data_IF_180150910533
#
_entry.id   IF_180150910533
#
_cell.length_a   1.000
_cell.length_b   1.000
_cell.length_c   1.000
_cell.angle_alpha   90.00
_cell.angle_beta   90.00
_cell.angle_gamma   90.00
#
_symmetry.space_group_name_H-M   'P 1'
#
loop_
_entity.id
_entity.type
_entity.pdbx_description
1 polymer ?
#
# COMPACT_ATOMS: atom_id res chain seq x y z
N UNK A 1 -14.75 -5.02 12.59
CA UNK A 1 -15.72 -4.16 12.09
C UNK A 1 -15.16 -2.39 12.38
N UNK A 2 -14.78 -1.96 11.72
CA UNK A 2 -14.21 -0.47 12.06
C UNK A 2 -15.07 0.47 12.23
N UNK A 3 -14.89 1.07 13.24
CA UNK A 3 -15.14 2.60 13.84
C UNK A 3 -14.99 3.68 13.10
N UNK A 4 -15.57 4.07 12.00
CA UNK A 4 -15.43 5.76 11.36
C UNK A 4 -15.38 6.75 12.06
N UNK A 5 -15.23 6.91 13.50
CA UNK A 5 -15.21 8.23 14.40
C UNK A 5 -14.53 8.40 15.27
N UNK A 6 -13.15 7.71 15.16
CA UNK A 6 -12.09 8.26 16.11
C UNK A 6 -10.72 8.29 15.59
N UNK A 7 -10.95 8.08 14.16
CA UNK A 7 -9.81 8.86 12.98
C UNK A 7 -8.90 9.99 13.74
N UNK A 8 -10.32 11.25 13.76
CA UNK A 8 -10.09 11.80 13.36
C UNK A 8 -9.28 13.15 14.15
N UNK A 9 -9.34 12.88 15.66
CA UNK A 9 -9.18 13.80 16.49
C UNK A 9 -7.60 13.15 17.31
N UNK A 10 -7.12 12.08 17.10
CA UNK A 10 -5.90 11.56 17.06
C UNK A 10 -4.84 12.25 16.29
N UNK A 11 -5.42 12.45 14.78
CA UNK A 11 -4.91 12.62 13.46
C UNK A 11 -3.76 13.93 13.65
N UNK A 12 -4.59 14.84 14.11
CA UNK A 12 -3.86 16.43 14.69
C UNK A 12 -2.93 16.14 15.83
N UNK A 13 -3.04 15.56 16.62
CA UNK A 13 -1.76 15.45 17.82
C UNK A 13 -0.93 14.43 17.13
N UNK A 14 -1.21 13.50 16.69
CA UNK A 14 0.13 13.01 15.25
C UNK A 14 0.61 14.22 14.54
N UNK A 15 -0.02 14.87 13.89
CA UNK A 15 0.70 15.58 12.36
C UNK A 15 1.58 16.99 13.53
N UNK A 16 1.50 17.27 14.85
CA UNK A 16 1.44 18.26 15.69
C UNK A 16 2.94 17.47 15.85
N UNK A 17 3.09 16.52 16.40
CA UNK A 17 3.93 15.41 16.92
C UNK A 17 5.09 15.22 15.78
N UNK A 18 4.70 15.24 14.09
CA UNK A 18 5.68 14.85 13.17
C UNK A 18 6.52 16.08 13.38
N UNK A 19 5.74 17.61 13.15
CA UNK A 19 5.94 18.62 13.40
C UNK A 19 7.65 19.13 13.93
N UNK A 20 7.05 18.67 15.22
CA UNK A 20 8.35 18.89 16.98
C UNK A 20 9.16 17.91 16.55
N UNK A 21 9.34 16.90 16.07
CA UNK A 21 10.30 15.97 15.39
C UNK A 21 10.77 16.62 13.94
N UNK A 22 10.60 16.68 13.57
CA UNK A 22 11.17 17.24 11.47
C UNK A 22 11.78 18.27 12.65
N UNK A 23 11.24 18.98 13.42
CA UNK A 23 12.04 20.66 14.07
C UNK A 23 13.52 20.14 14.79
N UNK A 24 13.45 18.86 15.41
CA UNK A 24 14.92 19.03 15.74
C UNK A 24 16.41 18.45 14.90
N UNK A 25 15.61 18.06 13.15
CA UNK A 25 16.68 17.55 12.10
C UNK A 25 16.82 18.87 11.21
N UNK A 26 15.20 19.94 11.28
CA UNK A 26 14.78 20.56 10.04
C UNK A 26 14.19 22.16 11.05
N UNK A 27 15.33 22.79 11.71
CA UNK A 27 14.93 24.26 12.34
C UNK A 27 13.83 24.82 11.74
N UNK A 28 13.76 25.28 10.64
CA UNK A 28 12.98 26.09 9.92
C UNK A 28 11.71 25.50 9.91
N UNK A 29 11.38 24.39 10.54
CA UNK A 29 9.72 23.38 10.40
C UNK A 29 9.30 24.27 11.73
N UNK A 30 10.05 24.92 13.18
CA UNK A 30 9.43 25.14 14.02
C UNK A 30 8.20 25.62 14.12
N UNK A 31 7.53 26.54 13.02
CA UNK A 31 6.54 27.37 13.36
C UNK A 31 5.62 27.05 12.53
N UNK A 32 5.56 26.11 11.51
CA UNK A 32 4.69 25.54 11.30
C UNK A 32 3.31 25.18 11.17
N UNK A 33 2.52 25.10 11.13
CA UNK A 33 1.20 25.33 11.22
C UNK A 33 0.32 23.49 10.69
N UNK A 34 -0.08 22.61 10.80
CA UNK A 34 -0.58 21.91 10.55
C UNK A 34 -2.16 22.51 9.70
N UNK A 35 -2.28 22.38 7.77
CA UNK A 35 -2.95 22.95 7.30
C UNK A 35 -3.99 22.20 7.56
N UNK A 36 -3.93 20.72 7.10
CA UNK A 36 -5.08 19.42 6.62
C UNK A 36 -4.13 18.41 6.86
N UNK A 37 -5.11 16.93 7.81
CA UNK A 37 -4.59 16.15 7.82
C UNK A 37 -5.38 15.03 6.81
N UNK A 38 -4.76 14.29 6.71
CA UNK A 38 -5.45 12.51 5.91
C UNK A 38 -4.75 11.70 6.47
N UNK A 39 -5.56 10.74 6.83
CA UNK A 39 -5.74 9.34 7.39
C UNK A 39 -6.01 8.41 6.46
N UNK A 40 -5.13 7.36 6.15
CA UNK A 40 -5.13 6.65 5.28
C UNK A 40 -4.72 5.22 5.55
N UNK A 41 -5.76 4.03 5.46
CA UNK A 41 -5.40 2.53 5.98
C UNK A 41 -4.27 2.11 4.89
N UNK A 42 -2.85 1.65 4.98
CA UNK A 42 -1.88 0.99 4.14
C UNK A 42 -2.02 -0.24 3.87
N UNK A 43 -2.42 -0.84 2.81
CA UNK A 43 -2.64 -1.87 1.89
C UNK A 43 -1.47 -2.82 2.14
N UNK A 44 -1.52 -3.35 2.86
CA UNK A 44 -0.68 -4.34 3.90
C UNK A 44 -0.77 -6.22 4.03
N UNK A 45 -0.30 -6.56 2.80
CA UNK A 45 -0.38 -7.88 2.69
C UNK A 45 -0.09 -8.82 4.16
N UNK A 46 -0.52 -10.11 5.02
CA UNK A 46 0.02 -10.55 6.09
C UNK A 46 1.57 -11.01 6.12
N UNK A 47 2.20 -11.16 4.82
CA UNK A 47 3.28 -11.48 4.97
C UNK A 47 4.29 -10.44 4.84
N UNK A 48 3.87 -9.02 4.24
CA UNK A 48 4.44 -7.84 3.96
C UNK A 48 4.45 -7.96 2.39
N UNK A 49 4.88 -9.28 1.79
CA UNK A 49 4.90 -9.48 0.26
C UNK A 49 3.63 -8.85 -0.57
N UNK A 50 3.85 -8.68 -1.87
CA UNK A 50 3.11 -8.27 -2.86
C UNK A 50 1.98 -9.96 -3.57
N UNK A 51 0.79 -9.73 -3.84
CA UNK A 51 -0.01 -10.78 -3.77
C UNK A 51 -0.76 -10.40 -5.21
N UNK A 52 0.17 -11.32 -6.45
CA UNK A 52 -0.18 -10.86 -7.68
C UNK A 52 -0.28 -12.38 -8.62
N UNK A 53 -1.17 -12.11 -9.54
CA UNK A 53 -1.51 -13.52 -9.97
C UNK A 53 -3.14 -13.37 -9.80
N UNK A 54 -3.59 -14.62 -11.02
CA UNK A 54 -4.82 -15.10 -11.27
C UNK A 54 -5.38 -15.68 -9.83
N UNK A 55 -6.84 -15.61 -8.97
CA UNK A 55 -7.22 -16.06 -8.20
C UNK A 55 -7.60 -17.65 -8.56
N UNK A 56 -6.96 -18.33 -7.92
CA UNK A 56 -7.68 -19.92 -7.75
C UNK A 56 -8.90 -20.07 -7.75
N UNK A 57 -9.78 -19.43 -6.86
CA UNK A 57 -11.28 -19.70 -6.96
C UNK A 57 -12.04 -18.98 -7.97
N UNK A 58 -11.38 -17.81 -8.60
CA UNK A 58 -12.38 -16.98 -9.94
C UNK A 58 -10.98 -16.95 -10.88
N UNK A 59 -11.18 -17.72 -11.99
CA UNK A 59 -9.84 -17.63 -13.06
C UNK A 59 -9.96 -16.51 -13.74
N UNK A 60 -10.94 -15.54 -13.70
CA UNK A 60 -11.13 -14.75 -14.74
C UNK A 60 -10.42 -12.88 -14.01
N UNK A 61 -10.66 -13.62 -12.53
CA UNK A 61 -9.93 -12.34 -11.33
C UNK A 61 -8.74 -12.28 -11.10
N UNK A 62 -7.79 -10.88 -11.91
CA UNK A 62 -6.32 -10.98 -11.89
C UNK A 62 -6.36 -10.12 -10.41
N UNK A 63 -5.67 -10.36 -9.21
CA UNK A 63 -5.39 -9.30 -8.23
C UNK A 63 -3.60 -9.09 -8.11
N UNK A 64 -3.80 -7.47 -7.78
CA UNK A 64 -3.05 -6.74 -7.26
C UNK A 64 -2.94 -6.37 -5.89
N UNK A 65 -2.12 -6.65 -4.85
CA UNK A 65 -1.86 -6.46 -3.68
C UNK A 65 -0.77 -6.44 -2.92
N UNK A 66 -0.66 -4.99 -2.95
CA UNK A 66 0.95 -3.99 -2.25
C UNK A 66 0.92 -3.63 -1.29
N UNK A 67 1.96 -3.08 -0.58
CA UNK A 67 2.02 -1.75 -0.04
C UNK A 67 3.39 -0.91 -1.26
N UNK A 68 4.02 -1.48 -1.47
CA UNK A 68 4.89 -0.59 -2.55
C UNK A 68 4.02 0.14 -3.94
N UNK A 69 2.69 0.17 -3.89
CA UNK A 69 2.24 -0.11 -5.29
C UNK A 69 2.40 1.41 -5.91
N UNK A 70 2.68 2.54 -5.47
CA UNK A 70 3.17 4.03 -6.73
C UNK A 70 4.37 3.45 -6.97
N UNK A 71 5.55 2.90 -6.09
CA UNK A 71 6.74 2.63 -6.45
C UNK A 71 6.94 1.09 -7.84
N UNK A 72 5.80 0.58 -7.18
CA UNK A 72 6.11 -1.10 -8.42
C UNK A 72 5.47 -0.74 -9.28
N UNK A 73 3.96 -0.41 -9.29
CA UNK A 73 2.99 -0.12 -10.12
C UNK A 73 3.27 -0.04 -11.72
N UNK A 74 4.61 0.60 -12.47
CA UNK A 74 4.83 0.26 -13.93
C UNK A 74 5.23 -0.98 -14.00
N UNK A 75 5.91 -1.83 -12.95
CA UNK A 75 6.59 -2.84 -13.45
C UNK A 75 5.37 -4.20 -13.55
N UNK A 76 4.56 -3.71 -12.07
CA UNK A 76 3.57 -4.70 -11.66
C UNK A 76 2.60 -4.56 -12.95
N UNK A 77 2.12 -3.34 -13.13
CA UNK A 77 0.91 -3.42 -14.53
C UNK A 77 1.39 -3.99 -15.61
N UNK A 78 2.67 -3.96 -16.25
CA UNK A 78 3.30 -4.48 -17.54
C UNK A 78 3.24 -5.72 -17.21
N UNK A 79 3.44 -6.57 -16.04
CA UNK A 79 3.58 -8.21 -15.76
C UNK A 79 2.12 -8.75 -16.04
N UNK A 80 1.41 -8.01 -14.90
CA UNK A 80 0.01 -8.17 -15.30
C UNK A 80 -0.64 -7.94 -16.68
N UNK A 81 -0.63 -7.36 -17.68
CA UNK A 81 -1.09 -7.17 -18.59
C UNK A 81 -0.40 -8.22 -19.54
N UNK A 82 1.22 -8.80 -19.44
CA UNK A 82 1.46 -9.62 -20.28
C UNK A 82 0.63 -10.97 -19.62
N UNK A 83 0.23 -11.57 -17.88
CA UNK A 83 0.00 -12.69 -18.03
C UNK A 83 -1.24 -12.55 -17.86
N UNK A 84 -2.21 -11.58 -18.26
CA UNK A 84 -3.74 -11.34 -18.68
C UNK A 84 -3.90 -11.29 -20.47
N UNK A 85 -3.29 -11.25 -21.02
CA UNK A 85 -3.33 -11.18 -22.72
C UNK A 85 -3.04 -12.51 -22.82
N UNK A 86 -1.86 -13.52 -22.71
CA UNK A 86 -0.99 -14.40 -23.12
C UNK A 86 -1.65 -15.79 -22.22
N UNK A 87 -2.25 -15.54 -20.74
CA UNK A 87 -2.27 -16.82 -19.91
C UNK A 87 -1.24 -17.34 -19.40
N UNK A 88 0.36 -16.44 -19.89
CA UNK A 88 1.39 -17.18 -19.60
C UNK A 88 1.64 -16.37 -18.39
N UNK A 89 2.10 -17.12 -16.93
CA UNK A 89 2.87 -16.46 -15.87
C UNK A 89 4.16 -16.32 -15.71
N UNK A 90 4.64 -15.21 -15.45
CA UNK A 90 5.76 -14.38 -15.31
C UNK A 90 6.77 -15.26 -14.16
N UNK A 91 7.96 -15.63 -14.51
CA UNK A 91 8.55 -16.52 -13.18
C UNK A 91 8.93 -15.40 -12.21
N UNK A 92 9.49 -14.60 -12.35
CA UNK A 92 9.79 -13.04 -10.96
C UNK A 92 8.48 -13.04 -10.38
N UNK A 93 7.19 -12.94 -10.66
CA UNK A 93 6.09 -12.93 -9.75
C UNK A 93 5.52 -14.43 -9.03
N UNK A 94 6.78 -15.86 -9.30
CA UNK A 94 5.92 -16.63 -8.80
C UNK A 94 6.33 -16.66 -7.26
N UNK A 95 7.10 -16.06 -6.50
CA UNK A 95 6.92 -15.64 -5.18
C UNK A 95 6.01 -14.88 -4.51
N UNK A 96 5.24 -13.85 -5.44
CA UNK A 96 3.87 -13.66 -4.85
C UNK A 96 2.74 -13.39 -5.47
N UNK A 97 2.27 -14.77 -5.57
CA UNK A 97 1.00 -15.68 -6.09
C UNK A 97 0.22 -15.73 -5.15
N UNK A 98 -1.00 -15.61 -5.25
CA UNK A 98 -2.46 -15.72 -4.03
C UNK A 98 -1.81 -17.26 -3.56
N UNK A 99 -1.83 -18.25 -3.96
CA UNK A 99 -1.58 -19.54 -3.87
C UNK A 99 -0.92 -19.77 -2.77
N UNK A 100 -0.25 -18.96 -2.18
CA UNK A 100 0.81 -19.18 -0.91
C UNK A 100 0.24 -19.17 0.32
N UNK A 101 -1.58 -18.34 0.18
CA UNK A 101 -2.11 -17.68 1.17
C UNK A 101 -3.65 -18.78 1.68
N UNK A 102 -3.54 -20.26 1.05
CA UNK A 102 -4.70 -21.04 0.78
C UNK A 102 -6.09 -20.69 1.38
#
# INVERSE_FOLDING_TARGET
GTNARSIADESIEDAEMLIQETAKYLPSTRDLRVQEVRSALRPMPPDGLPVLGHLPSTPNAYITYTHSGVTLAPMIGEMAALEIRTGVETEILAPYRPERFN
#
